data_IF_233499998202
#
_entry.id   IF_233499998202
#
_cell.length_a   1.000
_cell.length_b   1.000
_cell.length_c   1.000
_cell.angle_alpha   90.00
_cell.angle_beta   90.00
_cell.angle_gamma   90.00
#
_symmetry.space_group_name_H-M   'P 1'
#
loop_
_entity.id
_entity.type
_entity.pdbx_description
1 polymer ?
#
# COMPACT_ATOMS: atom_id res chain seq x y z
N UNK A 1 -8.45 18.94 -39.97
CA UNK A 1 -7.11 17.83 -39.24
C UNK A 1 -7.86 16.62 -39.21
N UNK A 2 -7.20 15.37 -39.62
CA UNK A 2 -7.29 14.25 -39.09
C UNK A 2 -6.28 14.16 -37.26
N UNK A 3 -7.11 13.50 -36.27
CA UNK A 3 -6.42 13.57 -35.29
C UNK A 3 -5.73 12.06 -35.09
N UNK A 4 -4.65 12.58 -35.05
CA UNK A 4 -3.31 11.52 -34.61
C UNK A 4 -2.48 11.11 -33.38
N UNK A 5 -3.12 9.95 -32.69
CA UNK A 5 -2.49 9.51 -31.62
C UNK A 5 -1.28 8.46 -31.88
N UNK A 6 0.16 8.85 -30.94
CA UNK A 6 1.05 7.40 -31.68
C UNK A 6 1.08 7.33 -30.04
N UNK A 7 1.24 5.50 -29.77
CA UNK A 7 1.30 5.66 -28.76
C UNK A 7 2.94 4.37 -28.55
N UNK A 8 4.01 5.24 -27.83
CA UNK A 8 5.22 4.57 -28.02
C UNK A 8 5.62 3.89 -26.58
N UNK A 9 5.37 2.76 -26.98
CA UNK A 9 5.75 1.76 -25.72
C UNK A 9 6.93 1.79 -25.07
N UNK A 10 7.36 1.97 -24.14
CA UNK A 10 8.88 1.95 -23.36
C UNK A 10 8.85 0.74 -22.75
N UNK A 11 9.65 -0.38 -23.13
CA UNK A 11 10.16 -1.47 -22.04
C UNK A 11 11.28 -0.10 -21.08
N UNK A 12 10.82 0.17 -20.40
CA UNK A 12 11.75 1.01 -19.37
C UNK A 12 12.68 0.46 -18.65
N UNK A 13 13.92 0.76 -19.56
CA UNK A 13 15.16 0.08 -19.42
C UNK A 13 15.67 0.30 -20.62
N UNK A 14 15.40 0.50 -21.88
CA UNK A 14 16.03 0.68 -23.08
C UNK A 14 16.86 2.10 -23.39
N UNK A 15 18.49 1.91 -23.33
CA UNK A 15 18.44 3.46 -24.09
C UNK A 15 18.16 3.87 -25.21
N UNK A 16 17.96 2.52 -25.96
CA UNK A 16 16.97 2.90 -27.07
C UNK A 16 15.43 3.49 -27.41
N UNK A 17 14.94 2.90 -25.96
CA UNK A 17 13.33 3.61 -25.99
C UNK A 17 13.87 5.60 -25.51
N UNK A 18 14.68 5.66 -24.87
CA UNK A 18 14.76 7.15 -24.54
C UNK A 18 15.00 7.47 -26.10
N UNK A 19 15.76 7.12 -26.75
CA UNK A 19 16.27 7.86 -28.31
C UNK A 19 14.96 7.48 -29.24
N UNK A 20 14.37 6.74 -29.26
CA UNK A 20 12.86 6.78 -29.73
C UNK A 20 12.06 7.65 -29.43
N UNK A 21 11.41 7.69 -27.60
CA UNK A 21 10.88 9.21 -27.48
C UNK A 21 11.67 10.23 -27.84
N UNK A 22 12.71 10.30 -28.09
CA UNK A 22 12.98 11.56 -28.43
C UNK A 22 12.69 11.85 -29.94
N UNK A 23 13.11 10.87 -30.53
CA UNK A 23 13.13 11.11 -31.93
C UNK A 23 11.96 11.17 -33.03
N UNK A 24 10.79 10.22 -32.12
CA UNK A 24 9.48 10.62 -32.39
C UNK A 24 8.87 12.03 -32.02
N UNK A 25 9.02 12.53 -30.55
CA UNK A 25 8.79 13.89 -30.61
C UNK A 25 8.98 14.96 -31.54
N UNK A 26 10.11 15.03 -31.78
CA UNK A 26 11.25 15.54 -32.40
C UNK A 26 10.61 16.22 -33.84
N UNK A 27 10.47 14.52 -34.77
CA UNK A 27 10.16 14.31 -35.84
C UNK A 27 8.14 14.62 -35.49
N UNK A 28 7.30 14.01 -34.79
CA UNK A 28 6.00 14.39 -35.25
C UNK A 28 5.59 16.05 -34.74
N UNK A 29 6.06 16.29 -33.90
CA UNK A 29 5.74 18.16 -33.36
C UNK A 29 4.31 17.66 -32.74
N UNK A 30 4.03 17.05 -31.30
CA UNK A 30 2.62 17.50 -31.11
C UNK A 30 2.08 18.33 -30.70
N UNK A 31 0.94 18.34 -30.80
CA UNK A 31 0.08 19.51 -29.59
C UNK A 31 0.63 19.34 -27.96
N UNK A 32 0.29 17.82 -27.42
CA UNK A 32 0.36 17.31 -26.81
C UNK A 32 1.43 16.09 -26.59
N UNK A 33 1.94 15.70 -24.88
CA UNK A 33 2.53 14.31 -24.93
C UNK A 33 1.89 14.33 -23.85
N UNK A 34 1.66 12.88 -23.89
CA UNK A 34 1.04 12.54 -22.55
C UNK A 34 2.19 11.35 -22.02
N UNK A 35 2.13 11.51 -20.53
CA UNK A 35 3.09 10.63 -19.86
C UNK A 35 2.36 9.75 -19.25
N UNK A 36 2.73 8.28 -19.01
CA UNK A 36 2.25 7.40 -17.95
C UNK A 36 3.11 7.74 -16.40
N UNK A 37 2.20 8.79 -15.70
CA UNK A 37 2.60 9.39 -14.46
C UNK A 37 1.41 9.78 -13.63
N UNK A 38 1.12 9.97 -12.91
CA UNK A 38 0.14 10.94 -11.80
C UNK A 38 1.42 12.45 -11.18
N UNK A 39 0.19 12.74 -10.84
CA UNK A 39 0.55 14.27 -10.40
C UNK A 39 1.82 14.51 -9.13
N UNK A 40 1.88 12.89 -8.10
CA UNK A 40 2.41 12.75 -7.40
C UNK A 40 4.32 12.50 -7.84
N UNK A 41 3.61 11.30 -9.06
CA UNK A 41 5.20 10.76 -9.51
C UNK A 41 5.76 11.81 -10.75
N UNK A 42 5.24 12.79 -10.84
CA UNK A 42 5.49 13.77 -12.07
C UNK A 42 6.53 14.59 -11.11
N UNK A 43 6.01 15.20 -9.83
CA UNK A 43 6.63 16.11 -8.66
C UNK A 43 7.72 15.71 -8.54
N UNK A 44 7.99 13.74 -8.18
CA UNK A 44 8.86 13.31 -7.79
C UNK A 44 9.92 13.40 -8.58
N UNK A 45 9.84 12.54 -10.18
CA UNK A 45 10.36 13.08 -10.67
C UNK A 45 11.38 14.50 -11.38
N UNK A 46 10.53 15.60 -11.23
CA UNK A 46 10.57 16.85 -11.71
C UNK A 46 12.24 17.26 -10.27
N UNK A 47 12.44 16.68 -9.05
CA UNK A 47 12.97 16.84 -7.91
C UNK A 47 12.06 18.07 -6.59
N UNK A 48 10.80 18.25 -7.44
CA UNK A 48 9.64 18.51 -6.54
C UNK A 48 9.23 17.87 -5.05
N UNK A 49 9.76 17.61 -4.65
CA UNK A 49 9.14 17.13 -3.44
C UNK A 49 8.76 18.07 -2.38
N UNK A 50 7.65 18.05 -1.95
CA UNK A 50 7.30 18.48 -0.51
C UNK A 50 8.01 17.90 0.55
N UNK A 51 8.45 18.45 1.48
CA UNK A 51 8.92 18.19 2.76
C UNK A 51 8.07 17.61 3.94
N UNK A 52 7.30 16.59 3.19
CA UNK A 52 6.58 16.25 4.34
C UNK A 52 7.31 15.62 5.51
N UNK A 53 7.24 16.53 6.54
CA UNK A 53 8.03 15.81 7.83
C UNK A 53 8.28 14.68 8.40
N UNK A 54 8.52 13.54 8.70
CA UNK A 54 8.88 12.60 9.07
C UNK A 54 7.17 12.71 9.93
N UNK A 55 7.05 13.45 11.27
CA UNK A 55 6.44 14.27 12.18
C UNK A 55 4.77 13.54 11.44
N UNK A 56 4.50 14.02 10.48
CA UNK A 56 3.16 14.32 9.64
C UNK A 56 2.89 12.56 8.91
N UNK A 57 3.98 12.14 7.91
CA UNK A 57 3.90 10.93 8.04
C UNK A 57 3.43 9.45 9.09
N UNK A 58 3.90 9.89 10.15
CA UNK A 58 3.56 9.00 11.74
C UNK A 58 2.30 9.76 12.03
N UNK A 59 1.88 10.86 12.07
CA UNK A 59 0.64 11.14 12.29
C UNK A 59 -0.74 10.50 11.35
N UNK A 60 -0.21 10.59 10.36
CA UNK A 60 -1.52 9.79 9.31
C UNK A 60 -2.36 8.72 9.72
N UNK A 61 -0.86 7.85 10.64
CA UNK A 61 -1.45 6.38 11.52
C UNK A 61 -1.89 5.17 10.61
N UNK A 62 -1.70 5.28 9.31
CA UNK A 62 -1.69 4.06 8.62
C UNK A 62 -0.34 3.58 8.07
N UNK A 63 0.16 2.96 8.82
CA UNK A 63 1.57 1.97 9.24
C UNK A 63 1.89 1.25 8.37
N UNK A 64 0.52 0.33 8.51
CA UNK A 64 0.37 -0.80 7.68
C UNK A 64 0.73 -0.69 6.05
N UNK A 65 -0.41 0.37 5.76
CA UNK A 65 -0.21 1.15 4.27
C UNK A 65 1.13 1.42 3.56
N UNK A 66 1.37 2.33 4.58
CA UNK A 66 2.65 2.80 4.41
C UNK A 66 3.87 1.71 3.68
N UNK A 67 4.01 1.24 5.42
CA UNK A 67 4.59 -0.39 5.06
C UNK A 67 4.64 -0.93 3.84
N UNK A 68 3.49 -1.40 3.63
CA UNK A 68 3.08 -1.74 2.04
C UNK A 68 3.64 -1.18 0.98
N UNK A 69 3.25 -0.24 0.69
CA UNK A 69 3.92 1.24 -0.51
C UNK A 69 5.77 1.17 -0.56
N UNK A 70 6.28 0.92 1.13
CA UNK A 70 7.67 0.69 1.08
C UNK A 70 7.89 -0.39 0.50
N UNK A 71 7.43 -1.78 0.70
CA UNK A 71 7.98 -2.62 -0.29
C UNK A 71 7.20 -3.08 -1.18
N UNK A 72 6.09 -2.10 -2.34
CA UNK A 72 5.75 -2.67 -3.08
C UNK A 72 7.17 -1.43 -4.42
N UNK A 73 7.61 -0.40 -3.62
CA UNK A 73 8.17 0.24 -4.17
C UNK A 73 9.60 -0.44 -3.84
N UNK A 74 9.91 -1.13 -3.47
CA UNK A 74 11.30 -2.03 -3.35
C UNK A 74 10.66 -2.60 -4.62
N UNK A 75 10.08 -3.74 -4.59
CA UNK A 75 9.80 -4.60 -5.89
C UNK A 75 10.03 -4.24 -7.48
N UNK A 76 9.10 -2.82 -7.32
CA UNK A 76 9.09 -2.19 -8.22
C UNK A 76 10.79 -1.90 -9.16
N UNK A 77 11.21 -1.38 -8.01
CA UNK A 77 12.86 -1.43 -8.33
C UNK A 77 13.48 -2.60 -8.43
N UNK A 78 13.65 -3.82 -8.06
CA UNK A 78 14.41 -5.08 -7.94
C UNK A 78 13.98 -5.81 -9.62
N UNK A 79 12.74 -5.36 -10.03
CA UNK A 79 12.93 -5.95 -11.20
C UNK A 79 12.82 -4.97 -12.36
N UNK A 80 13.15 -3.73 -12.10
CA UNK A 80 14.08 -2.43 -12.86
C UNK A 80 15.39 -2.84 -13.14
N UNK A 81 15.90 -3.07 -11.78
CA UNK A 81 17.32 -3.13 -11.82
C UNK A 81 18.12 -4.94 -12.92
N UNK A 82 17.67 -5.42 -12.51
CA UNK A 82 17.74 -6.77 -13.03
C UNK A 82 17.60 -6.83 -14.39
N UNK A 83 17.20 -5.80 -15.34
CA UNK A 83 17.29 -5.43 -16.58
C UNK A 83 18.39 -4.13 -17.04
N UNK A 84 19.16 -3.74 -16.12
CA UNK A 84 20.38 -2.98 -16.17
C UNK A 84 20.08 -1.37 -16.24
N UNK A 85 19.00 -0.68 -16.07
CA UNK A 85 18.96 0.74 -16.25
C UNK A 85 18.19 1.47 -15.61
N UNK A 86 18.01 3.05 -14.67
CA UNK A 86 16.97 3.71 -13.74
C UNK A 86 15.98 3.89 -14.27
N UNK A 87 15.00 3.22 -13.58
CA UNK A 87 13.74 3.71 -14.36
C UNK A 87 13.07 4.88 -14.38
N UNK A 88 12.42 5.25 -15.35
CA UNK A 88 11.62 6.65 -15.28
C UNK A 88 12.31 7.68 -16.50
N UNK A 89 13.57 7.44 -17.04
CA UNK A 89 14.37 8.05 -17.82
C UNK A 89 13.71 8.43 -19.20
N UNK A 90 13.04 7.13 -19.81
CA UNK A 90 11.68 7.84 -21.42
C UNK A 90 10.69 8.55 -20.55
N UNK A 91 10.27 8.61 -19.30
CA UNK A 91 8.99 9.67 -19.34
C UNK A 91 10.06 10.76 -18.77
N UNK A 92 11.40 11.34 -18.23
CA UNK A 92 11.50 12.62 -18.21
C UNK A 92 12.28 13.05 -19.22
N UNK A 93 12.92 12.07 -20.25
CA UNK A 93 13.19 12.45 -22.11
C UNK A 93 11.55 13.63 -22.25
N UNK A 94 10.26 12.96 -22.22
CA UNK A 94 9.33 12.77 -23.17
C UNK A 94 9.30 14.31 -22.24
N UNK A 95 9.20 14.79 -21.17
CA UNK A 95 8.45 15.70 -20.57
C UNK A 95 9.49 16.86 -20.83
N UNK A 96 10.84 16.39 -21.34
CA UNK A 96 11.87 17.80 -21.44
C UNK A 96 11.74 17.82 -23.22
N UNK A 97 11.45 16.86 -23.68
CA UNK A 97 11.53 17.33 -25.18
C UNK A 97 9.93 17.89 -25.47
N UNK A 98 8.77 17.35 -24.55
CA UNK A 98 7.54 18.51 -24.69
C UNK A 98 7.86 19.32 -24.30
N UNK A 99 8.23 20.24 -23.39
CA UNK A 99 9.10 21.91 -23.23
C UNK A 99 9.57 21.98 -23.91
N UNK A 100 10.55 21.87 -24.77
CA UNK A 100 11.30 22.70 -25.86
C UNK A 100 10.69 22.92 -27.24
N UNK A 101 9.57 21.86 -27.03
CA UNK A 101 8.82 22.41 -28.61
C UNK A 101 7.28 22.96 -28.23
N UNK A 102 7.33 23.20 -27.30
CA UNK A 102 6.34 24.25 -26.35
C UNK A 102 4.99 23.42 -26.68
N UNK A 103 5.40 21.85 -26.28
CA UNK A 103 3.97 20.61 -26.25
C UNK A 103 3.54 20.96 -24.92
N UNK A 104 2.07 20.79 -25.15
CA UNK A 104 1.37 20.52 -23.42
C UNK A 104 1.51 19.39 -22.80
N UNK A 105 1.92 19.17 -21.75
CA UNK A 105 2.43 17.94 -20.93
C UNK A 105 1.39 17.28 -19.97
N UNK A 106 0.48 16.22 -20.70
CA UNK A 106 -0.52 15.28 -19.77
C UNK A 106 -0.08 14.24 -18.96
N UNK A 107 -0.68 14.24 -17.83
CA UNK A 107 -0.88 13.35 -16.80
C UNK A 107 -1.74 11.99 -16.82
N UNK A 108 -1.12 11.10 -17.46
CA UNK A 108 -2.40 10.41 -17.28
C UNK A 108 -2.49 9.15 -16.93
N UNK A 109 -2.07 9.08 -15.51
CA UNK A 109 -2.09 7.97 -15.25
C UNK A 109 -2.62 8.29 -13.38
N UNK A 110 -3.14 7.09 -12.72
CA UNK A 110 -4.17 7.57 -11.83
C UNK A 110 -3.06 7.39 -10.92
N UNK A 111 -3.78 8.12 -9.88
CA UNK A 111 -3.00 8.19 -8.26
C UNK A 111 -2.64 6.85 -7.83
N UNK A 112 -1.28 6.61 -7.27
CA UNK A 112 -0.54 5.25 -6.85
C UNK A 112 -1.04 5.05 -5.79
N UNK A 113 -1.54 6.22 -4.98
CA UNK A 113 -2.23 5.33 -3.64
C UNK A 113 -3.43 5.10 -4.04
N UNK A 114 -4.05 5.43 -4.16
CA UNK A 114 -5.36 4.88 -5.00
C UNK A 114 -5.49 3.48 -5.33
N UNK A 115 -4.61 3.32 -6.72
CA UNK A 115 -4.18 2.17 -7.05
C UNK A 115 -4.14 1.26 -6.00
N UNK A 116 -3.00 1.45 -4.96
CA UNK A 116 -2.65 0.70 -4.44
C UNK A 116 -3.62 0.50 -2.89
N UNK A 117 -4.59 1.07 -2.76
CA UNK A 117 -5.71 0.96 -2.16
C UNK A 117 -6.55 0.22 -2.66
N UNK A 118 -6.69 0.35 -3.89
CA UNK A 118 -7.90 -1.05 -4.41
C UNK A 118 -7.54 -1.97 -4.66
N UNK A 119 -5.68 -2.43 -4.82
CA UNK A 119 -5.23 -3.35 -4.74
C UNK A 119 -5.35 -3.87 -3.79
N UNK A 120 -5.40 -3.81 -2.52
CA UNK A 120 -5.46 -4.41 -1.35
C UNK A 120 -6.79 -4.30 -0.66
N UNK A 121 -7.66 -3.69 -1.51
CA UNK A 121 -9.48 -3.97 -0.90
C UNK A 121 -9.77 -5.09 -1.68
N UNK A 122 -9.06 -5.29 -3.12
CA UNK A 122 -10.07 -6.43 -4.46
C UNK A 122 -9.18 -7.88 -3.78
N UNK A 123 -7.74 -7.91 -3.15
CA UNK A 123 -6.98 -9.33 -3.14
C UNK A 123 -7.73 -9.68 -1.58
N UNK A 124 -8.13 -11.25 -1.53
CA UNK A 124 -8.61 -12.02 -0.69
C UNK A 124 -7.82 -11.77 0.35
N UNK A 125 -7.62 -12.35 1.57
CA UNK A 125 -6.58 -12.39 2.53
C UNK A 125 -5.36 -13.76 1.97
N UNK A 126 -5.72 -14.68 1.23
CA UNK A 126 -5.27 -15.52 0.79
C UNK A 126 -3.96 -14.86 -0.09
N UNK A 127 -4.81 -14.28 -0.58
CA UNK A 127 -3.69 -13.52 -1.85
C UNK A 127 -3.01 -12.89 -1.23
N UNK A 128 -2.98 -12.12 0.12
CA UNK A 128 -2.53 -11.09 0.43
C UNK A 128 -1.19 -11.96 1.50
N UNK A 129 -1.41 -13.12 1.71
CA UNK A 129 -0.51 -13.60 2.32
C UNK A 129 0.84 -14.41 1.33
N UNK A 130 -0.16 -14.53 0.26
CA UNK A 130 1.12 -15.21 -0.96
C UNK A 130 1.84 -14.31 -1.74
N UNK A 131 1.04 -13.45 -1.48
CA UNK A 131 1.71 -11.46 -2.28
C UNK A 131 2.80 -11.22 -1.22
N UNK A 132 2.74 -11.22 0.29
CA UNK A 132 3.44 -10.86 1.37
C UNK A 132 5.19 -11.78 1.16
N UNK A 133 4.57 -13.10 0.98
CA UNK A 133 5.25 -14.42 0.80
C UNK A 133 6.61 -14.25 -0.09
N UNK A 134 5.95 -13.82 -1.70
CA UNK A 134 6.58 -13.98 -2.92
C UNK A 134 7.53 -12.65 -2.58
N UNK A 135 6.93 -11.42 -2.06
CA UNK A 135 7.76 -10.36 -2.16
C UNK A 135 9.32 -10.68 -0.99
N UNK A 136 9.11 -11.43 0.24
CA UNK A 136 9.51 -11.81 1.10
C UNK A 136 10.83 -12.36 0.86
N UNK A 137 10.40 -13.77 -0.54
CA UNK A 137 11.42 -14.46 -1.23
C UNK A 137 11.86 -13.62 -2.14
N UNK A 138 11.59 -12.74 -2.62
CA UNK A 138 11.88 -11.55 -3.65
C UNK A 138 12.53 -12.08 -4.75
N UNK A 139 11.21 -12.70 -5.58
CA UNK A 139 11.02 -13.60 -6.55
C UNK A 139 9.66 -14.61 -6.66
N UNK A 140 9.21 -13.80 -7.93
CA UNK A 140 8.32 -14.64 -8.52
C UNK A 140 8.30 -15.74 -9.18
N UNK A 141 9.77 -16.14 -9.81
CA UNK A 141 10.25 -16.80 -10.87
C UNK A 141 10.88 -17.90 -10.88
N UNK A 142 11.13 -18.40 -9.44
CA UNK A 142 11.72 -20.08 -9.45
C UNK A 142 11.01 -20.61 -9.59
N UNK A 143 9.67 -20.41 -10.60
CA UNK A 143 9.02 -21.63 -10.95
C UNK A 143 8.69 -21.24 -12.38
N UNK A 144 9.86 -20.65 -13.13
CA UNK A 144 9.82 -20.27 -14.66
C UNK A 144 10.59 -21.36 -15.45
N UNK A 145 9.96 -22.33 -16.10
CA UNK A 145 10.50 -22.98 -17.29
C UNK A 145 11.74 -22.03 -18.06
N UNK A 146 13.14 -22.51 -18.42
CA UNK A 146 13.84 -21.40 -19.30
C UNK A 146 13.55 -21.20 -20.48
N UNK A 147 12.62 -22.26 -21.27
CA UNK A 147 12.30 -22.44 -22.35
C UNK A 147 11.27 -20.92 -22.87
N UNK A 148 10.76 -21.05 -21.87
CA UNK A 148 9.45 -19.55 -22.14
C UNK A 148 9.73 -18.60 -21.74
N UNK A 149 10.76 -18.37 -21.32
CA UNK A 149 11.92 -16.60 -21.60
C UNK A 149 12.21 -16.75 -22.86
N UNK A 150 12.55 -17.74 -24.02
CA UNK A 150 13.06 -17.22 -25.09
C UNK A 150 11.90 -16.89 -26.15
N UNK A 151 10.73 -17.36 -26.45
CA UNK A 151 9.69 -17.06 -27.01
C UNK A 151 8.62 -15.87 -26.60
N UNK A 152 8.68 -15.19 -25.62
CA UNK A 152 8.13 -14.05 -25.46
C UNK A 152 8.79 -12.88 -24.77
N UNK A 153 7.94 -11.74 -24.92
CA UNK A 153 8.86 -10.62 -24.39
C UNK A 153 8.52 -10.63 -22.89
N UNK A 154 10.14 -10.56 -22.12
CA UNK A 154 10.24 -11.23 -20.86
C UNK A 154 8.67 -10.47 -19.79
N UNK A 155 8.43 -8.90 -20.80
CA UNK A 155 7.38 -8.34 -19.80
C UNK A 155 6.06 -9.24 -19.94
N UNK A 156 5.93 -9.64 -20.62
CA UNK A 156 4.29 -10.08 -20.80
C UNK A 156 4.55 -11.49 -20.13
N UNK A 157 5.57 -11.92 -20.68
CA UNK A 157 5.39 -13.48 -19.24
C UNK A 157 6.03 -12.94 -17.49
N UNK A 158 6.20 -11.85 -17.64
CA UNK A 158 6.16 -11.81 -16.09
C UNK A 158 4.76 -11.29 -15.72
N UNK A 159 4.40 -10.15 -16.63
CA UNK A 159 2.78 -10.06 -15.96
C UNK A 159 1.71 -10.99 -16.52
N UNK A 160 1.65 -12.13 -17.22
CA UNK A 160 1.23 -13.45 -17.33
C UNK A 160 1.65 -14.17 -15.28
N UNK A 161 2.72 -14.35 -15.46
CA UNK A 161 3.23 -15.19 -14.37
C UNK A 161 2.39 -14.35 -12.98
N UNK A 162 2.57 -12.87 -12.81
CA UNK A 162 1.57 -12.62 -11.88
C UNK A 162 -0.04 -12.35 -11.96
N UNK A 163 -0.15 -12.33 -12.91
CA UNK A 163 -1.99 -12.71 -13.02
C UNK A 163 -2.33 -14.02 -12.82
N UNK A 164 -1.36 -15.54 -12.68
CA UNK A 164 -1.53 -16.56 -12.12
C UNK A 164 -1.66 -16.56 -10.33
N UNK A 165 -0.79 -15.93 -9.76
CA UNK A 165 -0.38 -15.39 -8.93
C UNK A 165 -1.66 -14.41 -7.75
N UNK A 166 -1.70 -13.59 -8.74
CA UNK A 166 -3.01 -12.63 -8.19
C UNK A 166 -3.73 -11.99 -9.40
N UNK A 167 -4.61 -12.78 -9.92
CA UNK A 167 -6.01 -12.37 -10.54
C UNK A 167 -6.28 -10.90 -10.49
N UNK A 168 -6.62 -10.79 -9.08
CA UNK A 168 -6.88 -9.16 -9.07
C UNK A 168 -5.99 -8.30 -8.77
N UNK A 169 -4.80 -8.64 -8.04
CA UNK A 169 -3.76 -7.75 -7.94
C UNK A 169 -3.78 -7.02 -9.44
N UNK A 170 -3.59 -8.00 -10.46
CA UNK A 170 -3.16 -7.93 -12.35
C UNK A 170 -4.27 -7.18 -12.16
N UNK A 171 -5.82 -6.89 -12.16
CA UNK A 171 -6.56 -6.53 -12.53
C UNK A 171 -6.33 -5.17 -12.44
N UNK A 172 -5.90 -4.77 -11.15
CA UNK A 172 -6.21 -3.44 -10.78
C UNK A 172 -5.17 -2.75 -11.01
N UNK A 173 -3.41 -3.15 -10.82
CA UNK A 173 -2.48 -2.92 -11.42
C UNK A 173 -1.44 -2.63 -12.85
N UNK A 174 -2.69 -3.12 -13.56
CA UNK A 174 -2.46 -3.30 -15.22
C UNK A 174 -3.91 -2.95 -15.90
N UNK A 175 -5.16 -4.15 -15.48
CA UNK A 175 -6.02 -3.76 -16.67
C UNK A 175 -7.54 -2.51 -16.24
N UNK A 176 -7.19 -1.79 -15.04
CA UNK A 176 -8.14 -0.87 -14.38
C UNK A 176 -6.84 0.58 -14.89
N UNK A 177 -5.90 0.71 -14.84
CA UNK A 177 -4.94 1.57 -15.45
C UNK A 177 -5.09 1.71 -16.92
N UNK A 178 -4.82 0.12 -17.25
CA UNK A 178 -5.26 0.14 -18.95
C UNK A 178 -6.53 1.52 -19.34
N UNK A 179 -7.60 0.91 -18.86
CA UNK A 179 -8.79 1.57 -18.68
C UNK A 179 -8.40 3.10 -18.39
N UNK A 180 -8.12 3.86 -17.51
CA UNK A 180 -7.57 4.74 -16.92
C UNK A 180 -7.09 5.93 -18.01
N UNK A 181 -5.97 5.36 -18.38
CA UNK A 181 -5.58 5.80 -19.26
C UNK A 181 -5.88 6.20 -20.77
N UNK A 182 -6.32 5.02 -21.20
CA UNK A 182 -7.31 5.23 -22.05
C UNK A 182 -8.51 6.08 -22.68
N UNK A 183 -8.66 6.47 -21.23
CA UNK A 183 -10.10 7.44 -21.10
C UNK A 183 -9.19 8.85 -21.22
N UNK A 184 -8.41 8.86 -20.80
CA UNK A 184 -7.10 10.53 -20.68
C UNK A 184 -7.13 10.29 -21.84
N UNK A 185 -6.18 9.89 -22.55
CA UNK A 185 -6.01 9.50 -23.98
C UNK A 185 -6.63 9.75 -25.08
N UNK A 186 -8.20 9.64 -24.64
CA UNK A 186 -9.20 9.70 -25.60
C UNK A 186 -9.74 11.48 -25.38
N UNK A 187 -9.82 11.39 -24.06
CA UNK A 187 -10.01 12.87 -23.57
C UNK A 187 -9.15 13.88 -24.45
N UNK A 188 -7.78 13.39 -24.40
CA UNK A 188 -6.47 14.33 -24.70
C UNK A 188 -7.38 14.56 -26.47
N UNK A 189 -7.37 13.80 -26.95
CA UNK A 189 -7.60 13.55 -28.26
C UNK A 189 -8.70 14.11 -28.90
N UNK A 190 -9.95 14.94 -27.50
CA UNK A 190 -10.89 15.76 -27.81
C UNK A 190 -10.40 17.05 -27.98
N UNK A 191 -9.23 17.42 -27.62
CA UNK A 191 -8.71 18.66 -27.20
C UNK A 191 -7.82 19.02 -28.40
N UNK A 192 -7.08 18.00 -28.39
CA UNK A 192 -5.96 17.94 -29.65
C UNK A 192 -5.58 17.74 -30.98
N UNK A 193 -5.18 17.61 -32.03
CA UNK A 193 -5.04 17.03 -33.13
C UNK A 193 -4.02 16.28 -32.73
N UNK A 194 -3.11 16.69 -32.54
CA UNK A 194 -1.56 15.45 -32.08
C UNK A 194 -1.26 15.16 -31.25
N UNK A 195 -1.68 13.94 -30.66
CA UNK A 195 -0.99 13.39 -29.11
C UNK A 195 -0.02 12.44 -29.51
N UNK A 196 1.13 12.53 -28.49
CA UNK A 196 2.41 11.33 -28.51
C UNK A 196 2.38 11.07 -27.21
N UNK A 197 2.06 9.56 -26.56
CA UNK A 197 1.54 9.23 -25.68
C UNK A 197 3.41 8.34 -25.37
N UNK A 198 3.66 8.13 -24.54
CA UNK A 198 4.63 7.75 -23.72
C UNK A 198 4.34 6.82 -22.59
N UNK A 199 4.14 5.68 -22.72
CA UNK A 199 3.40 4.46 -21.47
C UNK A 199 4.69 3.58 -21.84
N UNK A 200 4.21 2.53 -20.36
CA UNK A 200 5.07 1.31 -20.36
C UNK A 200 4.84 0.34 -21.34
N UNK A 201 6.02 -0.33 -21.88
CA UNK A 201 5.40 -1.30 -22.93
C UNK A 201 4.36 -2.28 -22.29
N UNK A 202 4.21 -2.79 -21.31
CA UNK A 202 3.44 -3.40 -20.89
C UNK A 202 1.98 -2.89 -20.56
N UNK A 203 1.83 -2.24 -20.66
CA UNK A 203 0.40 -1.05 -21.28
C UNK A 203 -0.02 -0.68 -22.51
N UNK A 204 0.92 -0.35 -23.71
CA UNK A 204 0.18 -0.42 -24.59
C UNK A 204 -0.42 -0.95 -25.30
N UNK A 205 -0.35 -2.06 -25.45
CA UNK A 205 -1.48 -3.22 -25.66
C UNK A 205 -2.81 -3.18 -25.37
N UNK A 206 -2.70 -2.84 -23.64
CA UNK A 206 -4.02 -2.90 -22.75
C UNK A 206 -4.53 -1.76 -23.35
N UNK A 207 -3.89 -0.46 -22.95
CA UNK A 207 -4.86 0.71 -23.96
C UNK A 207 -5.08 0.24 -25.29
N UNK A 208 -4.40 -0.02 -26.06
CA UNK A 208 -5.22 0.17 -27.11
C UNK A 208 -6.45 -0.79 -27.13
N UNK A 209 -6.68 -1.89 -26.61
CA UNK A 209 -7.61 -2.57 -26.56
C UNK A 209 -8.97 -2.37 -26.00
N UNK A 210 -8.09 -1.03 -25.07
CA UNK A 210 -9.28 -0.31 -24.06
C UNK A 210 -9.94 0.47 -24.42
N UNK A 211 -9.42 1.04 -25.83
CA UNK A 211 -9.92 2.39 -26.65
C UNK A 211 -10.61 1.84 -27.38
N UNK A 212 -10.45 0.53 -28.03
CA UNK A 212 -11.50 0.09 -29.24
C UNK A 212 -12.42 -0.99 -28.81
N UNK A 213 -12.46 -0.91 -27.88
CA UNK A 213 -13.94 -1.69 -26.72
C UNK A 213 -14.69 -0.13 -26.16
N UNK A 214 -14.24 0.90 -26.16
CA UNK A 214 -15.03 1.71 -25.55
C UNK A 214 -14.44 2.12 -24.04
N UNK A 215 -14.04 2.82 -23.44
CA UNK A 215 -14.04 3.33 -22.15
C UNK A 215 -15.11 4.04 -21.20
N UNK A 216 -15.61 3.37 -20.23
CA UNK A 216 -16.76 4.39 -19.50
C UNK A 216 -16.04 5.46 -18.83
N UNK A 217 -16.47 6.29 -17.93
CA UNK A 217 -16.23 7.17 -17.14
C UNK A 217 -15.20 6.47 -16.12
N UNK A 218 -13.96 7.07 -15.70
CA UNK A 218 -12.79 5.88 -14.83
C UNK A 218 -13.78 6.86 -13.29
N UNK A 219 -14.30 7.47 -12.75
CA UNK A 219 -14.83 8.01 -11.29
C UNK A 219 -14.49 6.48 -11.06
N UNK A 220 -15.04 5.37 -11.24
CA UNK A 220 -15.56 4.07 -10.96
C UNK A 220 -14.20 3.44 -10.49
N UNK A 221 -13.27 3.87 -11.23
CA UNK A 221 -11.69 3.42 -11.21
C UNK A 221 -11.14 4.26 -10.12
N UNK A 222 -11.39 5.64 -9.35
CA UNK A 222 -10.56 6.59 -8.44
C UNK A 222 -11.30 6.27 -7.24
N UNK A 223 -12.43 5.86 -6.92
CA UNK A 223 -13.34 5.59 -5.47
C UNK A 223 -12.67 4.36 -5.22
N UNK A 224 -12.51 4.62 -3.95
CA UNK A 224 -11.86 3.68 -2.99
C UNK A 224 -13.16 3.26 -1.99
N UNK A 225 -13.24 1.95 -1.62
CA UNK A 225 -14.37 1.44 -0.86
C UNK A 225 -14.16 2.48 1.06
N UNK A 226 -14.61 3.29 0.86
CA UNK A 226 -14.90 3.27 2.83
C UNK A 226 -15.43 2.81 3.87
N UNK A 227 -14.67 1.47 4.44
CA UNK A 227 -15.45 0.56 5.02
C UNK A 227 -16.05 1.28 6.09
N UNK A 228 -17.05 1.61 6.00
CA UNK A 228 -18.10 2.55 6.63
C UNK A 228 -18.63 1.12 7.49
N UNK A 229 -19.13 0.06 6.76
CA UNK A 229 -20.01 -1.23 8.13
C UNK A 229 -18.43 -1.67 9.12
N UNK A 230 -17.35 -1.56 8.36
CA UNK A 230 -16.45 -2.29 9.66
C UNK A 230 -16.09 -1.50 10.72
N UNK A 231 -16.30 0.08 10.38
CA UNK A 231 -16.33 1.42 11.23
C UNK A 231 -17.53 1.07 12.40
N UNK A 232 -19.15 0.80 11.98
CA UNK A 232 -19.57 0.59 13.02
C UNK A 232 -19.80 -1.02 13.56
N UNK A 233 -19.17 -1.87 13.41
CA UNK A 233 -18.92 -2.71 13.60
C UNK A 233 -17.82 -3.41 14.78
N UNK A 234 -16.49 -1.97 14.16
CA UNK A 234 -15.68 -2.04 15.53
C UNK A 234 -15.81 -0.86 16.76
N UNK A 235 -17.38 -0.45 16.85
CA UNK A 235 -17.58 0.42 17.42
C UNK A 235 -18.72 -0.16 18.23
N UNK A 236 -19.38 -1.53 17.84
CA UNK A 236 -20.48 -2.18 18.60
C UNK A 236 -19.61 -3.04 19.44
N UNK A 237 -18.70 -3.81 18.66
CA UNK A 237 -17.53 -4.58 19.17
C UNK A 237 -16.93 -4.04 20.83
N UNK A 238 -16.25 -2.70 20.52
CA UNK A 238 -16.09 -1.70 21.59
C UNK A 238 -17.09 -1.62 22.42
N UNK A 239 -18.22 -1.23 22.18
CA UNK A 239 -19.40 -1.13 22.96
C UNK A 239 -19.81 -2.04 23.78
N UNK A 240 -19.67 -3.42 23.57
CA UNK A 240 -19.81 -4.91 23.92
C UNK A 240 -19.10 -4.86 24.89
N UNK A 241 -17.82 -5.11 24.73
CA UNK A 241 -16.27 -4.64 25.41
C UNK A 241 -16.49 -4.08 26.47
N UNK A 242 -17.02 -2.70 25.85
CA UNK A 242 -16.95 -1.61 27.58
C UNK A 242 -17.84 -2.32 28.58
N UNK A 243 -19.43 -2.65 27.60
CA UNK A 243 -20.41 -3.20 28.71
C UNK A 243 -20.39 -3.65 29.55
N UNK A 244 -19.29 -5.01 29.03
CA UNK A 244 -18.84 -6.46 29.77
C UNK A 244 -17.81 -5.73 31.12
N UNK A 245 -17.24 -4.89 30.69
CA UNK A 245 -16.29 -4.30 31.77
C UNK A 245 -17.48 -3.62 32.87
N UNK A 246 -18.27 -2.47 32.16
CA UNK A 246 -19.33 -2.12 33.36
C UNK A 246 -20.02 -3.33 34.09
N UNK A 247 -20.64 -3.77 33.69
CA UNK A 247 -21.31 -4.88 33.92
C UNK A 247 -20.67 -5.43 35.20
N UNK A 248 -19.24 -5.98 34.65
CA UNK A 248 -18.58 -6.48 35.82
C UNK A 248 -18.49 -5.57 36.81
N UNK A 249 -17.86 -4.56 36.77
CA UNK A 249 -17.77 -3.91 37.82
C UNK A 249 -19.27 -3.45 39.05
N UNK A 250 -20.16 -3.45 38.16
CA UNK A 250 -21.29 -3.39 39.20
C UNK A 250 -21.51 -4.34 39.93
N UNK A 251 -21.50 -5.59 39.63
CA UNK A 251 -21.82 -7.16 40.16
C UNK A 251 -20.96 -7.77 40.36
N UNK A 252 -19.64 -7.46 39.88
CA UNK A 252 -18.59 -8.66 39.70
C UNK A 252 -17.13 -8.44 39.84
N UNK A 253 -17.00 -7.80 41.30
CA UNK A 253 -15.87 -6.86 41.29
C UNK A 253 -14.54 -7.59 41.71
N UNK A 254 -14.21 -8.66 41.92
CA UNK A 254 -13.72 -9.56 42.36
C UNK A 254 -13.31 -10.20 40.84
N UNK A 255 -14.51 -10.47 39.50
CA UNK A 255 -13.71 -11.15 38.65
C UNK A 255 -13.31 -10.20 37.67
N UNK A 256 -13.52 -8.97 38.30
CA UNK A 256 -13.33 -7.61 37.06
C UNK A 256 -11.70 -7.60 37.23
N UNK A 257 -11.25 -7.82 38.24
CA UNK A 257 -9.04 -7.92 38.06
C UNK A 257 -9.27 -9.06 37.24
N UNK A 258 -9.41 -10.06 37.72
CA UNK A 258 -9.33 -11.56 36.89
C UNK A 258 -9.55 -10.94 35.10
N UNK A 259 -10.48 -10.54 35.08
CA UNK A 259 -10.80 -10.43 33.26
C UNK A 259 -9.80 -8.64 32.92
N UNK A 260 -9.71 -7.98 33.52
CA UNK A 260 -8.77 -6.74 33.55
C UNK A 260 -7.29 -7.87 33.48
N UNK A 261 -6.50 -8.34 34.02
CA UNK A 261 -5.27 -8.76 34.12
C UNK A 261 -5.17 -9.71 32.54
N UNK A 262 -6.38 -10.53 32.32
CA UNK A 262 -5.85 -11.39 30.92
C UNK A 262 -6.20 -10.33 29.89
N UNK A 263 -7.18 -9.86 29.71
CA UNK A 263 -7.18 -8.62 28.95
C UNK A 263 -5.95 -7.76 28.57
N UNK A 264 -5.22 -7.52 29.43
CA UNK A 264 -4.16 -6.46 29.60
C UNK A 264 -2.77 -7.33 29.22
N UNK A 265 -2.49 -8.73 29.90
CA UNK A 265 -1.18 -9.54 29.32
C UNK A 265 -1.70 -9.99 27.99
N UNK A 266 -2.90 -10.64 27.44
CA UNK A 266 -2.83 -11.17 26.13
C UNK A 266 -2.68 -9.97 25.15
N UNK A 267 -3.28 -8.90 25.32
CA UNK A 267 -3.14 -7.64 24.61
C UNK A 267 -1.33 -7.31 24.56
N UNK A 268 -1.00 -7.36 25.64
CA UNK A 268 -0.04 -6.82 26.12
C UNK A 268 1.33 -7.10 25.30
N UNK A 269 1.30 -8.57 25.32
CA UNK A 269 2.25 -9.68 25.06
C UNK A 269 2.19 -9.96 23.67
N UNK A 270 1.28 -9.80 23.05
CA UNK A 270 1.05 -10.44 21.59
C UNK A 270 1.40 -8.65 20.97
N UNK A 271 1.31 -7.54 21.21
CA UNK A 271 1.77 -6.18 20.79
C UNK A 271 3.54 -5.97 20.87
N UNK A 272 3.96 -6.52 21.89
CA UNK A 272 5.47 -6.62 22.21
C UNK A 272 6.08 -7.26 21.62
N UNK A 273 4.99 -8.94 21.52
CA UNK A 273 5.82 -9.48 20.69
C UNK A 273 5.81 -9.09 18.81
N UNK A 274 4.83 -8.92 18.19
CA UNK A 274 4.85 -7.38 17.22
C UNK A 274 5.89 -6.91 16.99
N UNK A 275 6.34 -5.86 17.86
CA UNK A 275 7.52 -4.70 17.99
C UNK A 275 8.60 -5.84 18.39
N UNK A 276 9.01 -7.35 19.19
CA UNK A 276 10.05 -7.81 19.05
C UNK A 276 10.50 -8.52 17.87
N UNK A 277 9.28 -8.67 16.96
CA UNK A 277 9.66 -9.22 15.38
C UNK A 277 10.38 -7.92 15.00
N UNK A 278 9.04 -6.71 14.97
CA UNK A 278 10.30 -5.66 14.13
C UNK A 278 11.62 -5.45 14.76
N UNK A 279 12.17 -6.40 15.64
CA UNK A 279 13.83 -5.50 16.09
C UNK A 279 13.18 -4.05 17.08
N UNK A 280 12.44 -3.85 17.44
CA UNK A 280 12.56 -2.66 18.19
C UNK A 280 12.98 -2.52 19.34
N UNK A 281 13.36 -1.29 19.63
CA UNK A 281 14.05 -1.08 20.77
C UNK A 281 13.30 -1.33 22.43
N UNK A 282 14.20 -1.62 23.44
CA UNK A 282 13.42 -2.19 24.28
C UNK A 282 12.17 -1.39 24.98
N UNK A 283 12.55 0.03 24.87
CA UNK A 283 11.40 0.94 25.48
C UNK A 283 10.40 0.77 24.41
N UNK A 284 10.12 0.69 23.42
CA UNK A 284 9.08 0.35 22.35
C UNK A 284 8.14 -0.61 22.25
N UNK A 285 9.37 -1.66 22.95
CA UNK A 285 8.41 -3.12 23.20
C UNK A 285 8.09 -2.96 24.92
N UNK A 286 8.55 -2.05 25.81
CA UNK A 286 7.17 -1.96 27.02
C UNK A 286 6.32 -1.14 26.86
N UNK A 287 6.57 -0.14 25.73
CA UNK A 287 5.39 0.81 25.68
C UNK A 287 4.42 -0.01 24.94
N UNK A 288 4.36 -0.60 24.19
CA UNK A 288 3.37 -1.80 23.45
C UNK A 288 3.20 -2.50 24.71
N UNK A 289 3.50 -2.84 25.33
CA UNK A 289 3.17 -4.11 26.32
C UNK A 289 2.29 -2.87 27.13
N UNK A 290 2.26 -2.08 27.30
CA UNK A 290 1.76 -0.96 28.61
C UNK A 290 0.63 -0.66 27.85
N UNK A 291 0.79 -0.21 26.52
CA UNK A 291 -0.74 0.36 25.86
C UNK A 291 -1.60 -0.34 25.38
N UNK A 292 -1.07 -1.48 25.01
CA UNK A 292 -1.93 -1.96 23.75
C UNK A 292 -3.43 -2.21 24.81
N UNK A 293 -3.89 -3.11 25.76
CA UNK A 293 -5.36 -2.73 26.34
C UNK A 293 -5.87 -1.70 26.67
N UNK A 294 -4.97 -0.59 26.36
CA UNK A 294 -5.93 0.79 26.35
C UNK A 294 -6.68 0.85 24.96
N UNK A 295 -5.44 0.91 24.06
CA UNK A 295 -5.76 1.19 22.65
C UNK A 295 -6.86 -0.09 22.07
N UNK A 296 -7.11 -1.19 22.43
CA UNK A 296 -7.54 -2.63 21.97
C UNK A 296 -9.63 -1.74 22.37
N UNK A 297 -9.40 -1.10 23.37
CA UNK A 297 -10.40 -0.53 23.95
C UNK A 297 -11.03 0.60 22.94
N UNK A 298 -10.29 0.84 22.44
CA UNK A 298 -10.10 2.53 21.85
C UNK A 298 -9.87 2.05 20.35
N UNK A 299 -11.00 2.58 19.11
CA UNK A 299 -11.27 2.26 17.94
C UNK A 299 -10.05 3.52 17.02
N UNK A 300 -10.14 4.83 17.67
CA UNK A 300 -8.91 5.78 17.52
C UNK A 300 -7.62 5.79 17.88
N UNK A 301 -7.41 4.85 18.59
CA UNK A 301 -5.79 4.95 19.18
C UNK A 301 -5.31 3.49 18.61
N UNK A 302 -4.25 3.72 18.42
CA UNK A 302 -3.79 1.79 18.36
C UNK A 302 -2.21 2.13 18.55
N UNK A 303 -1.79 0.80 19.36
CA UNK A 303 -1.02 0.27 20.42
C UNK A 303 0.18 0.40 19.01
N UNK A 304 0.76 0.50 18.20
CA UNK A 304 1.88 0.71 17.30
C UNK A 304 2.11 2.23 17.17
N UNK A 305 1.29 2.99 17.08
CA UNK A 305 1.48 4.26 17.43
C UNK A 305 1.98 4.85 18.74
N UNK A 306 2.00 4.57 19.53
CA UNK A 306 2.95 4.60 20.57
C UNK A 306 3.87 3.76 20.62
N UNK A 307 4.30 2.53 20.06
CA UNK A 307 5.39 2.05 20.29
C UNK A 307 6.22 2.63 18.74
N UNK A 308 5.13 3.13 18.02
CA UNK A 308 6.20 3.93 16.96
C UNK A 308 6.70 4.86 17.24
N UNK A 309 6.15 5.85 18.01
CA UNK A 309 6.49 6.83 18.46
C UNK A 309 7.81 7.38 19.41
N UNK A 310 7.59 6.04 20.44
CA UNK A 310 8.73 5.75 21.13
C UNK A 310 9.46 5.40 19.95
N UNK A 311 9.60 4.57 19.48
CA UNK A 311 10.91 4.22 18.01
C UNK A 311 11.20 5.19 17.94
N UNK A 312 10.21 6.12 17.05
CA UNK A 312 10.97 7.55 16.41
C UNK A 312 11.41 8.27 17.15
N UNK A 313 11.37 8.46 18.65
CA UNK A 313 11.80 9.22 19.64
C UNK A 313 12.97 9.03 19.65
N UNK A 314 13.26 7.55 19.97
CA UNK A 314 14.63 6.92 20.44
C UNK A 314 15.47 7.05 18.97
N UNK A 315 14.62 6.57 17.47
CA UNK A 315 16.01 6.41 16.36
C UNK A 315 16.08 7.97 15.53
N UNK A 316 15.08 9.07 16.28
CA UNK A 316 15.30 10.28 15.23
C UNK A 316 15.62 10.16 14.05
N UNK A 317 14.62 8.96 13.18
CA UNK A 317 14.87 9.41 11.74
C UNK A 317 14.66 10.93 11.05
N UNK A 318 15.77 11.02 9.77
CA UNK A 318 15.62 12.29 9.22
C UNK A 318 14.61 11.57 7.73
N UNK A 319 14.53 13.31 7.23
CA UNK A 319 14.11 13.00 5.83
C UNK A 319 15.12 11.69 4.73
N UNK A 320 16.21 12.17 4.96
CA UNK A 320 17.19 11.31 4.50
C UNK A 320 16.88 9.82 4.57
N UNK A 321 16.55 9.48 5.78
CA UNK A 321 15.80 7.92 5.93
C UNK A 321 14.75 7.81 5.30
N UNK A 322 13.72 8.71 4.86
CA UNK A 322 13.11 8.23 3.82
C UNK A 322 12.99 8.04 2.71
N UNK A 323 13.87 9.18 2.13
CA UNK A 323 14.27 8.94 0.56
C UNK A 323 15.60 7.51 0.27
N UNK A 324 16.34 7.41 1.52
CA UNK A 324 17.25 6.09 1.25
C UNK A 324 16.54 4.62 1.28
N UNK A 325 15.49 4.66 2.31
CA UNK A 325 14.13 3.48 2.22
C UNK A 325 13.50 3.24 0.38
N UNK A 326 13.54 4.66 -0.01
CA UNK A 326 12.62 4.49 -1.60
C UNK A 326 14.03 3.96 -2.20
N UNK A 327 15.37 4.23 -1.99
CA UNK A 327 16.60 3.57 -2.71
C UNK A 327 17.31 2.41 -2.66
N UNK A 328 16.96 1.57 -1.34
CA UNK A 328 16.89 0.12 -0.87
C UNK A 328 17.23 -0.64 -1.87
N UNK A 329 18.28 -1.10 -1.84
CA UNK A 329 18.92 -2.13 -2.75
C UNK A 329 18.46 -4.07 -2.28
N UNK A 330 18.10 -3.54 -0.98
CA UNK A 330 17.78 -5.51 -0.75
C UNK A 330 16.84 -4.65 0.68
N UNK A 331 16.32 -6.20 1.13
CA UNK A 331 15.35 -6.06 2.42
C UNK A 331 16.32 -6.12 3.56
N UNK A 332 17.46 -6.28 3.59
CA UNK A 332 18.59 -6.38 4.74
C UNK A 332 18.44 -4.72 4.58
N UNK A 333 18.55 -3.45 3.67
CA UNK A 333 18.84 -2.43 3.77
C UNK A 333 17.66 -1.86 4.03
N UNK A 334 16.47 -1.87 3.99
CA UNK A 334 15.11 -1.46 4.07
C UNK A 334 15.11 -1.64 5.90
N UNK A 335 15.79 -2.87 6.66
CA UNK A 335 15.44 -3.21 7.86
C UNK A 335 16.49 -2.55 8.55
N UNK A 336 17.76 -1.75 7.97
CA UNK A 336 18.48 -1.43 8.84
C UNK A 336 17.75 0.08 8.55
N UNK A 337 17.07 0.46 7.91
CA UNK A 337 16.38 1.78 7.77
C UNK A 337 15.84 2.70 8.65
N UNK A 338 16.25 3.68 9.85
CA UNK A 338 15.48 4.12 11.11
C UNK A 338 14.31 4.42 10.74
N UNK A 339 13.64 4.82 9.46
CA UNK A 339 12.50 5.55 9.10
C UNK A 339 11.98 4.37 8.87
N UNK A 340 11.97 2.90 7.89
CA UNK A 340 11.20 1.84 7.64
C UNK A 340 11.05 0.80 9.02
N UNK A 341 12.24 0.98 9.95
CA UNK A 341 12.31 0.31 11.34
C UNK A 341 11.07 0.99 12.25
N UNK A 342 10.84 2.16 12.31
CA UNK A 342 9.71 2.31 12.93
C UNK A 342 8.14 1.88 12.19
N UNK A 343 8.07 2.35 11.27
CA UNK A 343 6.85 2.35 10.48
C UNK A 343 6.66 0.36 10.48
N UNK A 344 7.69 -0.37 10.65
CA UNK A 344 7.54 -1.79 10.84
C UNK A 344 7.08 -2.40 12.59
N UNK A 345 7.53 -1.25 13.20
CA UNK A 345 7.28 -1.65 14.71
C UNK A 345 6.10 -1.02 14.50
N UNK A 346 5.03 -0.18 14.45
CA UNK A 346 4.23 0.54 14.38
C UNK A 346 2.95 -0.30 13.75
N UNK A 347 3.62 -1.07 12.61
CA UNK A 347 2.81 -2.09 11.88
C UNK A 347 2.56 -3.28 12.32
N UNK A 348 3.40 -3.95 12.66
CA UNK A 348 3.97 -5.04 13.72
C UNK A 348 2.76 -5.17 15.04
N UNK A 349 3.28 -3.61 15.93
CA UNK A 349 2.79 -3.77 16.99
C UNK A 349 0.95 -3.75 16.98
N UNK A 350 0.27 -2.95 15.82
CA UNK A 350 -1.04 -3.07 15.56
C UNK A 350 -1.67 -4.42 15.07
N UNK A 351 -0.69 -5.05 14.82
CA UNK A 351 -1.39 -6.61 14.11
C UNK A 351 -1.13 -7.27 15.77
N UNK A 352 -0.37 -7.33 16.49
CA UNK A 352 0.07 -8.04 17.23
C UNK A 352 -1.25 -7.33 18.61
N UNK A 353 -1.38 -6.28 18.77
CA UNK A 353 -2.67 -5.76 19.46
C UNK A 353 -4.17 -6.07 18.72
N UNK A 354 -4.04 -6.66 17.28
CA UNK A 354 -5.73 -6.80 16.75
C UNK A 354 -5.23 -7.92 17.29
N UNK A 355 -4.74 -8.82 16.82
CA UNK A 355 -4.77 -10.22 17.41
C UNK A 355 -5.37 -10.42 18.83
N UNK A 356 -4.50 -9.73 19.89
CA UNK A 356 -4.69 -9.27 21.11
C UNK A 356 -6.26 -9.45 21.69
N UNK A 357 -6.64 -8.24 20.63
CA UNK A 357 -7.69 -7.54 21.01
C UNK A 357 -9.68 -9.00 20.77
N UNK A 358 -8.91 -10.03 19.40
CA UNK A 358 -10.23 -10.56 18.64
C UNK A 358 -10.17 -12.16 19.88
N UNK A 359 -8.81 -12.39 20.22
CA UNK A 359 -8.61 -13.26 21.17
C UNK A 359 -8.71 -13.47 22.28
N UNK A 360 -8.43 -12.43 23.08
CA UNK A 360 -8.68 -12.08 24.05
C UNK A 360 -10.31 -11.67 24.42
N UNK A 361 -10.51 -11.16 23.86
CA UNK A 361 -12.49 -11.12 23.63
C UNK A 361 -13.20 -12.48 23.65
N UNK A 362 -12.52 -13.35 22.68
CA UNK A 362 -12.96 -14.73 22.89
C UNK A 362 -12.55 -15.62 24.30
N UNK A 363 -11.15 -15.16 24.12
CA UNK A 363 -10.83 -15.72 25.24
C UNK A 363 -11.56 -15.93 26.74
N UNK A 364 -12.25 -14.41 27.17
CA UNK A 364 -13.05 -13.52 28.13
C UNK A 364 -14.11 -14.25 27.72
N UNK A 365 -14.96 -14.16 26.64
CA UNK A 365 -16.53 -14.35 27.13
C UNK A 365 -16.47 -16.26 26.81
N UNK A 366 -15.62 -16.74 26.88
CA UNK A 366 -15.30 -18.04 27.05
C UNK A 366 -14.95 -18.94 28.35
N UNK A 367 -14.19 -18.19 29.13
CA UNK A 367 -13.81 -18.61 30.03
C UNK A 367 -14.34 -18.11 31.14
N UNK A 368 -15.07 -16.81 31.15
CA UNK A 368 -15.51 -15.93 32.54
C UNK A 368 -16.87 -15.47 32.35
N UNK A 369 -17.26 -15.15 31.09
CA UNK A 369 -18.71 -15.10 30.74
C UNK A 369 -19.92 -15.44 31.18
N UNK A 370 -19.49 -16.96 31.79
CA UNK A 370 -20.43 -17.98 32.42
C UNK A 370 -20.79 -17.37 34.04
N UNK A 371 -19.65 -16.83 34.36
CA UNK A 371 -19.66 -16.73 35.50
C UNK A 371 -20.36 -15.35 36.27
N UNK A 372 -20.11 -14.30 35.35
CA UNK A 372 -21.07 -13.16 35.29
C UNK A 372 -22.53 -13.14 34.93
N UNK A 373 -23.06 -14.23 34.32
CA UNK A 373 -24.51 -14.53 34.10
C UNK A 373 -24.94 -14.86 35.25
N UNK A 374 -24.22 -15.88 36.31
CA UNK A 374 -24.28 -16.38 36.87
C UNK A 374 -24.86 -15.21 38.28
N UNK A 375 -23.62 -14.88 38.32
CA UNK A 375 -23.49 -13.62 39.80
C UNK A 375 -24.74 -12.14 39.51
N UNK A 376 -24.66 -12.43 38.42
CA UNK A 376 -26.00 -11.13 37.78
C UNK A 376 -27.46 -11.87 38.30
N UNK A 377 -27.79 -12.86 38.31
CA UNK A 377 -28.72 -14.33 38.25
C UNK A 377 -28.88 -14.32 39.93
N UNK A 378 -28.04 -14.48 40.77
CA UNK A 378 -27.67 -14.36 41.93
C UNK A 378 -28.28 -12.59 42.92
N UNK A 379 -27.92 -11.94 42.03
CA UNK A 379 -27.83 -10.59 42.65
C UNK A 379 -29.18 -9.94 42.39
N UNK A 380 -29.92 -10.00 41.28
CA UNK A 380 -30.81 -9.80 40.90
C UNK A 380 -31.77 -10.91 40.34
N UNK A 381 -32.92 -11.51 41.38
CA UNK A 381 -33.80 -13.14 41.32
C UNK A 381 -34.73 -12.98 40.33
N UNK A 382 -35.17 -11.58 39.65
CA UNK A 382 -36.07 -11.28 39.32
C UNK A 382 -36.21 -11.07 37.50
N UNK A 383 -34.88 -11.14 36.89
CA UNK A 383 -34.57 -11.33 35.63
C UNK A 383 -34.38 -12.90 35.16
#
# INVERSE_FOLDING_TARGET
>A
MEKKLIIIGTAHVLQKSVEEVRTVIENEKPEAVAVELCPARYRALMGERDEVRVTEILKRGDFFLILIQLLLGYFQRKMGEEMNTKPGEEMLEAIKKAKEIDADILLIDRDITITFKRLWQRMSLWEKLKFIYYILRGSFAEDIDAEEILKEDVIDLLVREFRKISPKAAKVLIDERDEFMAYNLLRAMEKYNKVVAVVGAGHKRGIMEAMQRGVQDPSKLVEVRQGKALKWIGIAFVAVVLCFFFVTALFATELLSKVFLYWFLINGILAASGALLARAHPFSVISAFLCAWLTSLNPFLAAGWISGAVEAWIRKPAMKDVEDVFKANSLKDMLNNKFFRVILVAALTNLGSTIGTIYGGYYILTHFGVDVVKEIAEKIPYL
#
